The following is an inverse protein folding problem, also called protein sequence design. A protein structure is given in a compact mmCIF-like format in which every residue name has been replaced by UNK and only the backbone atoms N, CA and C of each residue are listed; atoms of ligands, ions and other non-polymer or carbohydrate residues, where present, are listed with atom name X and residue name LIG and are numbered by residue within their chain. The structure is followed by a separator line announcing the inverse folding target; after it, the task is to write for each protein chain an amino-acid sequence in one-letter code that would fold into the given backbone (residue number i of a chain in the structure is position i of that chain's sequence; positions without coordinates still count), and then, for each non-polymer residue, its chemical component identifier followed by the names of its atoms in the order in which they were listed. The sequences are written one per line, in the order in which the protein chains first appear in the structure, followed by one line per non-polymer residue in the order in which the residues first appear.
data_IF_847930307393
#
_entry.id   IF_847930307393
#
_cell.length_a   1.000
_cell.length_b   1.000
_cell.length_c   1.000
_cell.angle_alpha   90.00
_cell.angle_beta   90.00
_cell.angle_gamma   90.00
#
_symmetry.space_group_name_H-M   'P 1'
#
loop_
_entity.id
_entity.type
_entity.pdbx_description
1 polymer ?
#
# COMPACT_ATOMS: atom_id res chain seq x y z
N UNK A 1 -42.73 -1.99 -14.13
CA UNK A 1 -41.58 -2.79 -13.22
C UNK A 1 -40.60 -1.29 -12.74
N UNK A 2 -41.05 -0.63 -11.86
CA UNK A 2 -40.24 0.57 -11.23
C UNK A 2 -38.93 0.44 -10.57
N UNK A 3 -37.77 1.06 -11.25
CA UNK A 3 -36.83 0.98 -10.79
C UNK A 3 -36.60 2.17 -9.87
N UNK A 4 -36.76 1.98 -8.42
CA UNK A 4 -36.83 3.03 -7.53
C UNK A 4 -35.07 2.96 -7.10
N UNK A 5 -34.13 3.53 -7.37
CA UNK A 5 -32.96 3.71 -7.34
C UNK A 5 -33.20 4.14 -5.38
N UNK A 6 -32.74 3.57 -4.47
CA UNK A 6 -32.80 3.71 -3.42
C UNK A 6 -31.63 4.59 -2.99
N UNK A 7 -31.96 6.27 -2.93
CA UNK A 7 -30.72 7.00 -2.57
C UNK A 7 -29.91 6.21 -0.58
N UNK A 8 -28.63 6.21 -1.16
CA UNK A 8 -27.44 5.96 -0.10
C UNK A 8 -28.51 5.97 1.09
N UNK A 9 -28.51 5.89 2.54
CA UNK A 9 -29.01 6.21 3.56
C UNK A 9 -27.64 6.84 3.95
N UNK A 10 -28.17 7.73 5.43
CA UNK A 10 -27.76 9.03 6.01
C UNK A 10 -26.27 7.86 6.65
N UNK A 11 -26.52 7.07 6.90
CA UNK A 11 -25.84 6.10 7.75
C UNK A 11 -24.64 5.38 6.73
N UNK A 12 -24.71 5.52 5.57
CA UNK A 12 -23.88 4.79 4.43
C UNK A 12 -23.01 6.14 4.37
N UNK A 13 -23.21 6.78 3.71
CA UNK A 13 -22.87 8.15 3.77
C UNK A 13 -21.79 9.08 5.00
N UNK A 14 -22.35 8.65 6.05
CA UNK A 14 -21.65 8.51 7.00
C UNK A 14 -20.68 7.56 7.53
N UNK A 15 -20.65 6.50 6.98
CA UNK A 15 -19.21 5.64 7.17
C UNK A 15 -18.39 5.82 6.10
N UNK A 16 -18.82 6.18 4.58
CA UNK A 16 -18.17 6.63 3.94
C UNK A 16 -17.06 7.57 3.94
N UNK A 17 -17.60 8.87 4.33
CA UNK A 17 -17.10 10.12 4.67
C UNK A 17 -15.63 9.94 6.08
N UNK A 18 -16.49 9.18 6.85
CA UNK A 18 -15.70 8.52 7.97
C UNK A 18 -14.47 7.67 7.52
N UNK A 19 -14.31 6.51 6.98
CA UNK A 19 -13.28 6.21 5.75
C UNK A 19 -12.20 7.18 5.24
N UNK A 20 -12.93 7.71 4.56
CA UNK A 20 -11.82 8.85 3.65
C UNK A 20 -11.32 9.40 4.65
N UNK A 21 -11.68 10.21 5.32
CA UNK A 21 -11.12 11.09 6.54
C UNK A 21 -10.37 10.75 7.30
N UNK A 22 -10.51 9.31 7.90
CA UNK A 22 -9.67 8.31 8.75
C UNK A 22 -8.37 8.30 7.45
N UNK A 23 -8.39 8.04 5.90
CA UNK A 23 -7.13 7.26 5.40
C UNK A 23 -6.15 9.16 4.87
N UNK A 24 -7.24 10.11 4.70
CA UNK A 24 -6.68 11.21 4.59
C UNK A 24 -5.86 12.07 5.88
N UNK A 25 -6.52 10.99 7.60
CA UNK A 25 -5.32 11.78 8.60
C UNK A 25 -4.55 10.64 8.47
N UNK A 26 -4.40 9.24 8.24
CA UNK A 26 -3.40 8.83 8.22
C UNK A 26 -2.83 8.64 7.39
N UNK A 27 -2.45 9.36 6.36
CA UNK A 27 -1.76 9.78 5.03
C UNK A 27 -0.82 10.98 5.17
N UNK A 28 -1.57 11.87 6.30
CA UNK A 28 -1.30 13.21 6.57
C UNK A 28 0.43 12.99 7.60
N UNK A 29 -0.47 12.26 8.67
CA UNK A 29 -0.14 11.64 9.77
C UNK A 29 1.68 10.95 9.35
N UNK A 30 1.55 10.03 8.36
CA UNK A 30 2.42 9.47 7.92
C UNK A 30 4.02 10.63 6.75
N UNK A 31 3.07 11.08 6.52
CA UNK A 31 4.02 12.07 6.17
C UNK A 31 4.44 13.52 6.79
N UNK A 32 3.85 13.61 8.29
CA UNK A 32 4.09 14.17 9.31
C UNK A 32 5.43 14.11 9.79
N UNK A 33 5.20 12.16 9.95
CA UNK A 33 5.90 11.64 10.46
C UNK A 33 7.73 11.67 9.60
N UNK A 34 7.43 11.29 8.53
CA UNK A 34 8.61 11.43 7.57
C UNK A 34 9.28 12.24 7.25
N UNK A 35 8.42 13.90 7.56
CA UNK A 35 9.10 15.21 7.75
C UNK A 35 9.99 15.35 8.90
N UNK A 36 9.12 14.69 10.17
CA UNK A 36 9.68 14.61 11.38
C UNK A 36 11.21 14.10 11.44
N UNK A 37 11.41 12.75 11.14
CA UNK A 37 12.70 12.40 10.76
C UNK A 37 13.41 12.47 9.89
N UNK A 38 13.62 13.02 8.93
CA UNK A 38 13.71 13.10 7.87
C UNK A 38 13.82 14.83 7.22
N UNK A 39 13.61 15.42 7.66
CA UNK A 39 13.76 16.96 7.40
C UNK A 39 15.25 17.66 7.03
N UNK A 40 15.95 16.87 7.47
CA UNK A 40 17.16 17.21 7.61
C UNK A 40 17.97 16.47 6.48
N UNK A 41 17.72 15.22 5.64
CA UNK A 41 17.84 14.25 5.06
C UNK A 41 17.48 14.36 3.52
N UNK A 42 17.27 15.23 2.78
CA UNK A 42 16.24 15.48 1.31
C UNK A 42 16.31 13.92 0.48
N UNK A 43 17.77 13.49 0.41
CA UNK A 43 18.01 12.37 0.00
C UNK A 43 17.03 11.20 0.15
N UNK A 44 16.62 11.52 1.93
CA UNK A 44 15.91 10.22 2.34
C UNK A 44 13.94 10.50 2.02
N UNK A 45 14.19 11.78 2.36
CA UNK A 45 12.84 12.02 1.51
C UNK A 45 12.43 12.07 0.15
N UNK A 46 13.49 12.04 -0.59
CA UNK A 46 13.15 11.73 -1.81
C UNK A 46 12.99 10.00 -2.29
N UNK A 47 13.70 9.27 -1.33
CA UNK A 47 13.61 8.10 -1.34
C UNK A 47 11.61 7.33 -0.82
N UNK A 48 11.03 8.72 0.26
CA UNK A 48 10.04 8.27 0.67
C UNK A 48 8.78 8.51 -0.41
N UNK A 49 9.50 9.75 -1.43
CA UNK A 49 8.23 10.04 -2.26
C UNK A 49 8.32 8.98 -3.35
N UNK A 50 9.60 8.21 -3.49
CA UNK A 50 9.43 7.33 -4.63
C UNK A 50 8.65 6.22 -4.27
N UNK A 51 8.94 5.42 -3.26
CA UNK A 51 8.20 4.40 -2.27
C UNK A 51 6.48 4.92 -2.38
N UNK A 52 5.87 6.22 -1.79
CA UNK A 52 5.24 6.45 -1.95
C UNK A 52 4.61 6.47 -3.36
N UNK A 53 5.15 6.98 -4.32
CA UNK A 53 4.80 6.96 -5.76
C UNK A 53 4.51 5.27 -6.33
N UNK A 54 5.60 4.29 -5.53
CA UNK A 54 5.77 3.43 -6.70
C UNK A 54 4.96 2.63 -5.82
N UNK A 55 4.24 2.87 -4.63
CA UNK A 55 3.22 2.33 -4.19
C UNK A 55 1.87 2.44 -4.61
N UNK A 56 1.45 3.71 -4.82
CA UNK A 56 0.19 4.20 -5.23
C UNK A 56 0.60 3.61 -7.22
N UNK A 57 1.70 2.74 -7.71
CA UNK A 57 1.19 2.80 -9.18
C UNK A 57 0.76 1.14 -9.13
N UNK A 58 1.25 0.30 -7.46
CA UNK A 58 1.56 -0.90 -7.61
C UNK A 58 -0.30 -0.88 -7.01
N UNK A 59 -0.48 0.47 -6.42
CA UNK A 59 -2.12 -0.29 -6.14
C UNK A 59 -3.01 -0.36 -7.11
N UNK A 60 -2.83 0.97 -8.08
CA UNK A 60 -3.49 0.65 -9.19
C UNK A 60 -3.50 -0.81 -10.72
N UNK A 61 -2.68 -1.50 -10.23
CA UNK A 61 -2.02 -2.71 -10.60
C UNK A 61 -3.91 -3.28 -11.57
N UNK A 62 -3.91 -4.39 -12.18
CA UNK A 62 -5.41 -4.68 -12.80
C UNK A 62 -5.46 -6.13 -11.92
N UNK A 63 -4.51 -6.63 -10.78
CA UNK A 63 -4.97 -7.79 -10.11
C UNK A 63 -5.78 -7.49 -8.60
N UNK A 64 -5.45 -6.05 -8.11
CA UNK A 64 -6.04 -5.80 -7.24
C UNK A 64 -7.23 -4.92 -7.36
N UNK A 65 -7.32 -4.73 -8.86
CA UNK A 65 -8.53 -4.04 -9.07
C UNK A 65 -9.93 -5.28 -9.55
N UNK A 66 -8.85 -6.36 -10.14
CA UNK A 66 -9.84 -7.05 -10.22
C UNK A 66 -10.52 -8.51 -9.23
N UNK A 67 -9.41 -8.79 -8.08
CA UNK A 67 -9.66 -9.03 -6.78
C UNK A 67 -10.52 -8.41 -6.28
N UNK A 68 -10.65 -7.03 -6.07
CA UNK A 68 -11.65 -6.13 -5.11
C UNK A 68 -12.66 -5.99 -5.65
N UNK A 69 -13.02 -6.16 -7.26
CA UNK A 69 -14.05 -5.98 -7.87
C UNK A 69 -14.71 -7.21 -7.79
N UNK A 70 -14.09 -8.64 -8.23
CA UNK A 70 -14.77 -10.18 -7.98
C UNK A 70 -15.29 -10.18 -6.06
N UNK A 71 -14.99 -9.65 -5.45
CA UNK A 71 -15.46 -9.59 -3.65
C UNK A 71 -16.84 -9.21 -3.73
N UNK A 72 -16.05 -7.43 -4.56
CA UNK A 72 -17.16 -6.84 -4.14
C UNK A 72 -18.72 -6.80 -5.15
N UNK A 73 -18.63 -7.70 -6.01
CA UNK A 73 -19.83 -8.34 -6.80
C UNK A 73 -20.30 -8.81 -6.04
N UNK A 74 -19.26 -10.24 -5.61
CA UNK A 74 -19.72 -11.43 -4.49
C UNK A 74 -20.92 -11.33 -3.71
N UNK A 75 -20.56 -10.10 -2.92
CA UNK A 75 -20.96 -9.79 -2.00
C UNK A 75 -21.99 -8.79 -2.26
N UNK A 76 -22.11 -8.18 -3.53
CA UNK A 76 -23.41 -7.58 -3.79
C UNK A 76 -24.78 -8.13 -4.40
N UNK A 77 -24.25 -9.72 -4.97
CA UNK A 77 -25.02 -10.58 -5.17
C UNK A 77 -25.80 -10.92 -4.21
N UNK A 78 -24.92 -11.31 -2.80
CA UNK A 78 -25.77 -11.89 -1.73
C UNK A 78 -26.36 -10.68 -1.32
N UNK A 79 -26.46 -9.88 -1.96
CA UNK A 79 -27.41 -8.52 -1.29
C UNK A 79 -26.85 -7.45 -0.21
N UNK A 80 -25.52 -7.83 -0.15
CA UNK A 80 -24.80 -7.10 0.65
C UNK A 80 -24.63 -5.05 0.48
N UNK A 81 -24.08 -4.59 1.35
CA UNK A 81 -23.78 -2.95 0.57
C UNK A 81 -22.04 -2.84 0.95
N UNK A 82 -20.89 -3.87 -0.01
CA UNK A 82 -19.71 -3.97 0.61
C UNK A 82 -19.04 -2.18 0.35
N UNK A 83 -19.03 -1.58 1.52
CA UNK A 83 -18.30 -0.30 1.62
C UNK A 83 -16.95 -0.61 2.20
N UNK A 84 -16.25 -1.63 2.35
CA UNK A 84 -15.47 -1.75 3.48
C UNK A 84 -13.72 -2.75 2.82
N UNK A 85 -14.33 -3.28 1.40
CA UNK A 85 -14.01 -4.35 1.05
C UNK A 85 -12.31 -3.96 0.80
N UNK A 86 -12.16 -2.87 -0.34
CA UNK A 86 -11.24 -2.26 -0.43
C UNK A 86 -10.20 -2.09 0.62
N UNK A 87 -10.24 -1.43 1.49
CA UNK A 87 -9.72 -1.40 2.91
C UNK A 87 -9.16 -2.65 4.01
N UNK A 88 -9.81 -3.32 3.81
CA UNK A 88 -9.22 -4.70 4.51
C UNK A 88 -8.70 -5.53 3.62
N UNK A 89 -8.53 -5.71 2.05
CA UNK A 89 -8.05 -6.24 1.04
C UNK A 89 -6.64 -5.46 1.28
N UNK A 90 -6.24 -3.90 1.26
CA UNK A 90 -5.56 -2.81 1.49
C UNK A 90 -4.26 -3.28 2.75
N UNK A 91 -5.32 -3.52 3.50
CA UNK A 91 -4.55 -3.84 5.17
C UNK A 91 -3.99 -4.91 5.44
N UNK A 92 -4.64 -6.16 4.68
CA UNK A 92 -3.85 -7.64 4.46
C UNK A 92 -2.86 -7.89 3.68
N UNK A 93 -3.04 -7.31 2.81
CA UNK A 93 -1.56 -7.15 1.57
C UNK A 93 -0.82 -6.36 2.15
N UNK A 94 -0.88 -4.82 2.85
CA UNK A 94 0.52 -4.52 2.99
C UNK A 94 0.65 -4.54 4.48
N UNK A 95 0.09 -5.77 5.30
CA UNK A 95 0.60 -6.39 6.21
C UNK A 95 1.44 -7.04 6.39
N UNK A 96 1.13 -8.08 4.82
CA UNK A 96 2.03 -9.11 4.66
C UNK A 96 3.67 -8.67 3.81
N UNK A 97 3.24 -7.28 2.93
CA UNK A 97 4.31 -6.25 2.42
C UNK A 97 5.21 -6.01 3.72
N UNK A 98 4.71 -5.77 4.55
CA UNK A 98 5.20 -5.11 5.75
C UNK A 98 6.44 -6.01 6.85
N UNK A 99 5.80 -7.37 6.72
CA UNK A 99 6.49 -8.12 7.90
C UNK A 99 7.45 -9.00 6.56
N UNK A 100 7.15 -8.91 5.39
CA UNK A 100 8.52 -9.41 4.36
C UNK A 100 9.70 -8.15 4.12
N UNK A 101 9.24 -7.28 4.11
CA UNK A 101 10.47 -5.76 4.41
C UNK A 101 11.21 -5.47 5.45
N UNK A 102 10.65 -5.89 6.67
CA UNK A 102 10.63 -6.19 7.93
C UNK A 102 11.92 -7.50 7.73
N UNK A 103 11.39 -8.82 7.29
CA UNK A 103 12.70 -9.55 7.40
C UNK A 103 13.74 -9.43 6.56
N UNK A 104 13.38 -8.85 5.69
CA UNK A 104 14.25 -8.68 4.41
C UNK A 104 15.60 -7.56 4.73
N UNK A 105 15.12 -6.36 5.89
CA UNK A 105 15.53 -5.59 6.11
C UNK A 105 16.86 -6.29 7.67
N UNK A 106 16.14 -7.05 8.41
CA UNK A 106 16.90 -7.93 9.43
C UNK A 106 17.89 -8.81 8.48
N UNK A 107 17.51 -9.67 7.67
CA UNK A 107 18.10 -10.51 7.04
C UNK A 107 19.58 -9.58 6.54
N UNK A 108 19.27 -8.93 5.88
CA UNK A 108 20.40 -7.83 5.22
C UNK A 108 21.05 -7.25 6.04
N UNK A 109 20.93 -6.43 7.30
CA UNK A 109 22.01 -6.35 8.29
C UNK A 109 22.64 -7.38 8.99
N UNK A 110 21.98 -8.20 9.25
CA UNK A 110 22.86 -9.75 9.62
C UNK A 110 23.34 -10.01 8.57
N UNK A 111 23.50 -10.34 7.25
CA UNK A 111 24.45 -10.37 6.49
C UNK A 111 25.85 -9.50 6.06
N UNK A 112 25.35 -7.83 6.57
CA UNK A 112 25.89 -7.15 5.98
C UNK A 112 27.16 -7.18 6.85
N UNK A 113 27.22 -8.11 8.25
CA UNK A 113 28.12 -8.23 8.90
C UNK A 113 29.27 -9.37 8.00
N UNK A 114 29.11 -9.91 7.29
CA UNK A 114 30.44 -10.54 6.25
C UNK A 114 30.27 -10.04 5.32
N UNK A 115 31.38 -9.26 4.99
CA UNK A 115 31.46 -8.06 3.81
C UNK A 115 31.74 -8.79 2.68
N UNK A 116 32.29 -9.93 2.42
CA UNK A 116 32.23 -10.29 1.00
C UNK A 116 30.77 -10.66 0.37
N UNK A 117 29.79 -11.28 1.24
CA UNK A 117 28.59 -11.10 0.44
C UNK A 117 28.11 -9.97 0.31
N UNK A 118 27.49 -9.11 0.85
CA UNK A 118 27.43 -7.71 0.89
C UNK A 118 27.76 -6.78 -0.71
N UNK A 119 29.38 -7.23 -0.94
CA UNK A 119 30.15 -6.29 -2.32
C UNK A 119 29.35 -7.27 -3.34
N UNK A 120 29.39 -8.57 -3.55
CA UNK A 120 29.02 -9.42 -4.76
C UNK A 120 27.77 -9.32 -4.86
N UNK A 121 26.91 -9.17 -3.90
CA UNK A 121 25.35 -9.30 -3.71
C UNK A 121 24.87 -7.77 -4.22
N UNK A 122 25.81 -6.66 -3.71
CA UNK A 122 25.37 -5.36 -4.44
C UNK A 122 25.94 -5.31 -5.96
N UNK A 123 26.99 -5.43 -6.47
CA UNK A 123 27.23 -5.80 -7.95
C UNK A 123 26.14 -6.74 -8.84
N UNK A 124 25.94 -7.99 -8.62
CA UNK A 124 24.84 -8.47 -8.76
C UNK A 124 23.44 -8.19 -9.25
N UNK A 125 23.01 -7.84 -7.86
CA UNK A 125 21.73 -6.69 -8.07
C UNK A 125 21.46 -5.44 -8.99
N UNK A 126 22.62 -4.42 -8.92
CA UNK A 126 22.96 -3.32 -9.83
C UNK A 126 23.11 -3.86 -11.29
N UNK A 127 23.52 -5.12 -11.70
CA UNK A 127 23.92 -5.71 -13.14
C UNK A 127 22.42 -5.97 -13.45
N UNK A 128 21.46 -6.72 -12.33
CA UNK A 128 20.42 -7.53 -12.80
C UNK A 128 19.73 -6.33 -13.32
N UNK A 129 19.57 -4.98 -12.28
CA UNK A 129 18.52 -4.03 -12.46
C UNK A 129 19.18 -3.33 -13.69
N UNK A 130 20.07 -2.91 -13.84
CA UNK A 130 20.58 -2.30 -14.91
C UNK A 130 20.40 -2.74 -16.26
N UNK A 131 19.99 -4.29 -16.16
CA UNK A 131 19.19 -5.28 -17.74
C UNK A 131 18.32 -5.51 -17.79
N UNK A 132 17.50 -5.17 -16.81
CA UNK A 132 15.77 -5.59 -16.51
C UNK A 132 14.76 -4.04 -16.86
N UNK A 133 16.06 -2.96 -16.26
CA UNK A 133 15.42 -1.63 -16.73
C UNK A 133 14.96 -1.41 -17.78
#
# INVERSE_FOLDING_TARGET
MHLTKSLPSLSLRRRIGALFAGLIAANIGVWVWAFSLFHAQPLMLGTAVLAWGLGLRHAVDADHIAAIDNVTRKLMQDGQRPVSVGFWFAIGHSGIIAIASIIIAVTASALSQFGAFKEIGGVIATVISALFL
#
